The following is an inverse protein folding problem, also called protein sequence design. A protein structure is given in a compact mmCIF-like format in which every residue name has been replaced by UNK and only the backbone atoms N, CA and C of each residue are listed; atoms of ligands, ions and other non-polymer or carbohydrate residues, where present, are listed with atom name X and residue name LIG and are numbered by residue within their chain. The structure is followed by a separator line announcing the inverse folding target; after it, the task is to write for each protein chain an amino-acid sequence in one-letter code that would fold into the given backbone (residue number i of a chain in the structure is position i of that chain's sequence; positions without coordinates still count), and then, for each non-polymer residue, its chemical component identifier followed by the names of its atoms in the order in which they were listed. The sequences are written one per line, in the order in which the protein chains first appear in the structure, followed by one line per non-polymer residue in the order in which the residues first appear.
data_IF_942588300552
#
_entry.id   IF_942588300552
#
_cell.length_a   1.000
_cell.length_b   1.000
_cell.length_c   1.000
_cell.angle_alpha   90.00
_cell.angle_beta   90.00
_cell.angle_gamma   90.00
#
_symmetry.space_group_name_H-M   'P 1'
#
loop_
_entity.id
_entity.type
_entity.pdbx_description
1 polymer ?
#
# COMPACT_ATOMS: atom_id res chain seq x y z
N UNK A 1 -42.03 -47.39 -10.96
CA UNK A 1 -40.49 -47.22 -11.80
C UNK A 1 -40.16 -45.06 -11.51
N UNK A 2 -39.07 -45.26 -10.49
CA UNK A 2 -39.25 -44.11 -10.56
C UNK A 2 -37.79 -43.68 -10.57
N UNK A 3 -38.04 -42.83 -11.56
CA UNK A 3 -36.21 -42.37 -12.60
C UNK A 3 -36.09 -40.90 -11.29
N UNK A 4 -35.03 -40.71 -10.99
CA UNK A 4 -34.38 -40.07 -10.32
C UNK A 4 -33.58 -38.84 -10.84
N UNK A 5 -34.28 -37.25 -11.53
CA UNK A 5 -33.70 -37.15 -12.52
C UNK A 5 -32.42 -36.26 -11.45
N UNK A 6 -31.27 -36.63 -11.85
CA UNK A 6 -30.24 -35.62 -10.79
C UNK A 6 -30.06 -34.26 -11.48
N UNK A 7 -30.35 -33.18 -11.12
CA UNK A 7 -30.04 -32.00 -12.01
C UNK A 7 -28.47 -31.67 -11.27
N UNK A 8 -27.36 -31.65 -12.17
CA UNK A 8 -25.84 -31.62 -12.12
C UNK A 8 -25.95 -29.78 -12.29
N UNK A 9 -25.88 -28.80 -10.85
CA UNK A 9 -25.79 -27.70 -10.77
C UNK A 9 -24.28 -27.01 -11.53
N UNK A 10 -23.90 -26.47 -12.38
CA UNK A 10 -22.93 -26.15 -13.31
C UNK A 10 -22.57 -24.59 -12.90
N UNK A 11 -21.83 -24.68 -11.67
CA UNK A 11 -21.14 -23.17 -11.10
C UNK A 11 -20.14 -23.20 -11.87
N UNK A 12 -20.51 -21.27 -12.73
CA UNK A 12 -19.77 -20.78 -13.27
C UNK A 12 -19.11 -20.25 -12.68
N UNK A 13 -18.05 -19.99 -11.80
CA UNK A 13 -17.27 -19.04 -11.59
C UNK A 13 -16.61 -17.90 -11.99
N UNK A 14 -17.22 -16.91 -12.34
CA UNK A 14 -16.92 -15.63 -13.18
C UNK A 14 -15.62 -15.05 -12.63
N UNK A 15 -14.46 -14.64 -13.21
CA UNK A 15 -13.10 -14.59 -12.23
C UNK A 15 -13.82 -13.23 -12.29
N UNK A 16 -13.61 -12.31 -10.72
CA UNK A 16 -13.68 -11.01 -10.54
C UNK A 16 -12.61 -10.64 -10.86
N UNK A 17 -12.68 -9.70 -11.75
CA UNK A 17 -10.88 -8.60 -12.10
C UNK A 17 -11.27 -7.95 -10.68
N UNK A 18 -11.09 -7.76 -9.98
CA UNK A 18 -10.33 -6.81 -8.83
C UNK A 18 -9.55 -5.82 -9.35
N UNK A 19 -9.79 -4.73 -9.73
CA UNK A 19 -8.77 -3.87 -10.21
C UNK A 19 -8.14 -2.99 -9.00
N UNK A 20 -7.17 -3.69 -8.65
CA UNK A 20 -5.86 -3.33 -8.04
C UNK A 20 -5.50 -1.76 -8.75
N UNK A 21 -5.84 -1.39 -7.72
CA UNK A 21 -5.49 0.50 -8.02
C UNK A 21 -4.23 0.32 -7.93
N UNK A 22 -3.30 0.57 -8.97
CA UNK A 22 -1.85 0.55 -8.87
C UNK A 22 -1.49 1.68 -7.87
N UNK A 23 -0.38 0.66 -6.83
CA UNK A 23 0.29 1.76 -5.79
C UNK A 23 0.27 2.92 -6.31
N UNK A 24 0.02 3.91 -6.02
CA UNK A 24 1.04 5.35 -6.47
C UNK A 24 2.39 5.04 -5.75
N UNK A 25 3.70 5.34 -6.90
CA UNK A 25 4.63 5.32 -6.80
C UNK A 25 4.98 6.75 -5.35
N UNK A 26 4.50 7.18 -5.48
CA UNK A 26 4.61 8.17 -4.10
C UNK A 26 3.46 8.73 -3.39
N UNK A 27 4.03 9.17 -2.33
CA UNK A 27 3.13 9.74 -1.02
C UNK A 27 3.92 11.04 -0.30
N UNK A 28 2.84 11.77 -0.73
CA UNK A 28 3.05 13.28 0.24
C UNK A 28 2.81 13.15 1.47
N UNK A 29 3.50 13.77 2.62
CA UNK A 29 3.60 13.73 3.87
C UNK A 29 3.20 15.10 4.78
N UNK A 30 2.53 15.69 5.05
CA UNK A 30 2.49 17.04 6.23
C UNK A 30 3.78 15.99 7.33
N UNK A 31 4.65 17.45 7.82
CA UNK A 31 5.08 17.10 8.81
C UNK A 31 4.57 17.11 10.28
N UNK A 32 3.26 18.23 9.75
CA UNK A 32 2.48 18.29 11.42
C UNK A 32 1.21 17.33 11.39
N UNK A 33 1.28 15.92 9.86
CA UNK A 33 -0.09 15.14 10.18
C UNK A 33 0.41 13.99 9.50
N UNK A 34 0.86 13.07 10.80
CA UNK A 34 1.47 11.85 10.33
C UNK A 34 0.23 11.08 9.09
N UNK A 35 0.30 10.27 8.05
CA UNK A 35 -0.28 8.92 7.41
C UNK A 35 -0.93 8.25 8.12
N UNK A 36 -1.94 8.28 8.09
CA UNK A 36 -3.15 7.01 8.46
C UNK A 36 -2.31 5.60 8.28
N UNK A 37 -2.37 4.63 8.98
CA UNK A 37 -2.05 3.21 8.71
C UNK A 37 -2.52 2.50 7.39
N UNK A 38 -4.10 3.07 6.92
CA UNK A 38 -4.52 2.85 5.33
C UNK A 38 -3.65 3.51 4.46
N UNK A 39 -3.52 4.87 4.95
CA UNK A 39 -2.91 5.38 3.59
C UNK A 39 -1.13 4.25 3.46
N UNK A 40 -0.64 3.86 4.55
CA UNK A 40 0.59 3.18 4.21
C UNK A 40 0.36 1.95 3.66
N UNK A 41 -0.49 1.66 4.34
CA UNK A 41 -0.93 -0.35 3.23
C UNK A 41 -1.08 0.71 1.86
N UNK A 42 -1.75 1.44 1.40
CA UNK A 42 -2.55 1.73 0.38
C UNK A 42 -0.96 1.86 -0.88
N UNK A 43 -0.47 2.79 -0.01
CA UNK A 43 0.97 2.93 -0.38
C UNK A 43 1.99 1.76 -0.97
N UNK A 44 1.61 1.01 0.34
CA UNK A 44 2.81 0.41 0.29
C UNK A 44 2.18 -1.34 -0.33
N UNK A 45 1.19 -1.34 -0.75
CA UNK A 45 0.47 -2.82 -1.32
C UNK A 45 0.21 -3.68 -0.40
N UNK A 46 0.63 -3.27 1.28
CA UNK A 46 0.77 -4.37 2.14
C UNK A 46 -1.05 -4.41 2.43
N UNK A 47 -1.23 -6.30 2.00
CA UNK A 47 -2.68 -5.95 2.65
C UNK A 47 -3.10 -6.83 4.33
N UNK A 48 -2.11 -6.96 4.14
CA UNK A 48 -1.76 -7.41 6.16
C UNK A 48 -1.73 -6.15 7.16
N UNK A 49 -3.10 -5.94 7.77
CA UNK A 49 -2.91 -5.19 8.80
C UNK A 49 -1.36 -4.80 9.70
N UNK A 50 -1.19 -5.79 10.05
CA UNK A 50 -0.10 -6.16 11.13
C UNK A 50 1.54 -5.47 10.43
N UNK A 51 1.42 -6.13 9.26
CA UNK A 51 2.48 -6.01 8.47
C UNK A 51 2.72 -4.30 8.21
N UNK A 52 0.98 -3.74 7.64
CA UNK A 52 1.24 -2.04 7.31
C UNK A 52 1.54 -1.12 8.26
N UNK A 53 1.40 -1.95 9.68
CA UNK A 53 1.31 -1.28 11.06
C UNK A 53 3.44 -0.94 11.20
N UNK A 54 4.04 -2.24 11.26
CA UNK A 54 5.16 -2.41 11.31
C UNK A 54 6.19 -1.43 10.25
N UNK A 55 5.24 -1.27 8.69
CA UNK A 55 5.94 -0.78 7.66
C UNK A 55 5.72 1.06 7.97
N UNK A 56 4.60 1.50 8.64
CA UNK A 56 4.10 2.89 8.66
C UNK A 56 5.49 3.12 10.52
N UNK A 57 5.65 2.44 11.23
CA UNK A 57 6.38 2.64 12.21
C UNK A 57 7.62 3.00 11.43
N UNK A 58 8.54 2.30 10.72
CA UNK A 58 9.67 2.31 9.77
C UNK A 58 9.64 3.75 9.45
N UNK A 59 8.76 4.26 8.38
CA UNK A 59 8.38 5.22 7.24
C UNK A 59 8.36 6.71 8.66
N UNK A 60 7.45 6.41 9.60
CA UNK A 60 7.07 7.29 10.65
C UNK A 60 8.71 7.77 11.31
N UNK A 61 9.85 6.96 11.44
CA UNK A 61 11.18 7.03 12.05
C UNK A 61 11.62 8.02 10.62
N UNK A 62 11.91 7.78 8.92
CA UNK A 62 12.18 8.18 8.33
C UNK A 62 11.78 9.97 8.37
N UNK A 63 10.43 9.83 7.95
CA UNK A 63 9.48 10.81 7.87
C UNK A 63 9.96 12.29 9.10
N UNK A 64 10.37 11.81 10.11
CA UNK A 64 10.79 12.60 11.11
C UNK A 64 11.90 12.86 11.42
N UNK A 65 13.04 12.28 10.60
CA UNK A 65 13.78 12.72 10.50
C UNK A 65 14.19 13.59 9.21
N UNK A 66 13.63 13.38 8.10
CA UNK A 66 13.08 14.36 7.06
C UNK A 66 12.75 16.11 7.22
N UNK A 67 11.66 16.00 8.51
CA UNK A 67 11.01 16.65 9.07
C UNK A 67 11.84 17.93 9.94
N UNK A 68 13.03 18.32 9.23
CA UNK A 68 13.77 19.75 9.83
C UNK A 68 12.77 20.89 9.86
N UNK A 69 13.41 21.85 11.03
CA UNK A 69 12.53 22.92 10.69
C UNK A 69 12.74 23.88 9.33
N UNK A 70 11.88 24.31 9.52
CA UNK A 70 11.59 24.68 7.90
C UNK A 70 10.83 24.12 6.81
N UNK A 71 10.81 22.61 6.90
CA UNK A 71 10.48 21.75 5.85
C UNK A 71 8.81 21.67 6.60
N UNK A 72 7.84 22.04 5.59
CA UNK A 72 6.47 21.68 5.91
C UNK A 72 5.86 19.82 5.33
N UNK A 73 6.75 19.15 4.22
CA UNK A 73 6.12 18.62 3.39
C UNK A 73 7.65 17.49 3.56
N UNK A 74 7.16 16.10 3.00
CA UNK A 74 8.10 15.59 2.79
C UNK A 74 7.12 14.14 1.35
N UNK A 75 8.01 13.99 0.68
CA UNK A 75 7.91 13.11 -0.26
C UNK A 75 8.27 11.70 -0.49
N UNK A 76 7.62 10.98 -0.38
CA UNK A 76 7.95 9.36 -0.09
C UNK A 76 8.01 8.77 -1.58
N UNK A 77 9.15 8.57 -2.04
CA UNK A 77 8.89 7.24 -3.27
C UNK A 77 9.74 6.06 -3.06
N UNK A 78 8.42 5.53 -3.78
CA UNK A 78 9.00 3.88 -3.77
C UNK A 78 9.44 3.72 -4.63
N UNK A 79 10.68 3.16 -4.57
CA UNK A 79 11.82 2.51 -5.61
C UNK A 79 11.28 0.96 -5.91
N UNK A 80 10.85 0.97 -6.93
CA UNK A 80 10.15 -0.75 -7.69
C UNK A 80 11.60 -1.06 -7.99
N UNK A 81 12.59 -1.73 -7.02
CA UNK A 81 13.48 -2.66 -7.78
C UNK A 81 13.02 -3.63 -8.51
N UNK A 82 12.61 -3.93 -9.74
CA UNK A 82 12.26 -4.72 -10.22
C UNK A 82 12.25 -6.27 -10.25
N UNK A 83 13.06 -6.55 -8.75
CA UNK A 83 13.80 -7.94 -8.66
C UNK A 83 13.59 -8.27 -7.26
N UNK A 84 13.19 -7.58 -6.41
CA UNK A 84 13.03 -7.82 -4.95
C UNK A 84 11.50 -7.35 -4.14
N UNK A 85 10.98 -8.78 -3.73
CA UNK A 85 9.61 -8.44 -3.20
C UNK A 85 9.58 -7.53 -1.79
N UNK A 86 10.62 -7.06 -1.08
CA UNK A 86 10.59 -6.08 -0.27
C UNK A 86 10.93 -4.39 -1.19
N UNK A 87 10.15 -3.94 -1.45
CA UNK A 87 10.05 -2.36 -1.96
C UNK A 87 11.05 -1.57 -1.16
N UNK A 88 12.30 -1.20 -1.50
CA UNK A 88 12.71 -0.02 -0.96
C UNK A 88 11.72 1.29 -0.59
N UNK A 89 11.89 2.03 0.57
CA UNK A 89 11.44 3.52 0.27
C UNK A 89 12.39 4.53 0.55
N UNK A 90 12.37 5.47 -0.96
CA UNK A 90 13.08 6.74 -0.59
C UNK A 90 12.43 7.55 0.08
N UNK A 91 13.36 8.64 0.53
CA UNK A 91 12.87 9.83 1.27
C UNK A 91 13.78 10.75 0.50
N UNK A 92 12.19 11.87 -0.05
CA UNK A 92 12.97 12.88 -0.87
C UNK A 92 12.42 14.00 0.21
N UNK A 93 13.21 14.93 0.57
CA UNK A 93 12.76 16.56 0.99
C UNK A 93 12.56 17.58 -0.26
N UNK A 94 11.33 17.48 -0.29
CA UNK A 94 10.90 18.94 -1.38
C UNK A 94 10.98 20.50 -0.45
N UNK A 95 12.10 21.20 -0.66
CA UNK A 95 11.91 22.77 -0.27
C UNK A 95 11.10 23.47 -1.46
N UNK A 96 10.21 24.69 -0.62
CA UNK A 96 9.25 25.36 -1.64
C UNK A 96 10.39 26.17 -2.10
#
# INVERSE_FOLDING_TARGET
MNAKLSSLILFAAAPLAAAAASPSNALTVDCARLPSQRTVAEFTGIANFGHAYAARERLMSEVRRACKPGVRQVRLVRETRANEPDAALAVATEAP
#
